data_IF_327170783978
#
_entry.id   IF_327170783978
#
_cell.length_a   1.000
_cell.length_b   1.000
_cell.length_c   1.000
_cell.angle_alpha   90.00
_cell.angle_beta   90.00
_cell.angle_gamma   90.00
#
_symmetry.space_group_name_H-M   'P 1'
#
loop_
_entity.id
_entity.type
_entity.pdbx_description
1 polymer ?
#
# COMPACT_ATOMS: atom_id res chain seq x y z
N UNK A 1 -7.51 -31.54 -12.57
CA UNK A 1 -8.32 -30.58 -11.94
C UNK A 1 -7.31 -29.97 -10.87
N UNK A 2 -6.62 -29.17 -11.30
CA UNK A 2 -5.77 -28.66 -9.94
C UNK A 2 -6.68 -27.57 -8.56
N UNK A 3 -6.68 -28.05 -7.81
CA UNK A 3 -7.31 -27.79 -6.18
C UNK A 3 -6.91 -26.69 -5.99
N UNK A 4 -7.78 -25.89 -6.14
CA UNK A 4 -7.85 -24.68 -5.80
C UNK A 4 -7.57 -23.46 -4.44
N UNK A 5 -7.28 -24.82 -3.09
CA UNK A 5 -7.40 -24.89 -1.88
C UNK A 5 -5.82 -24.06 -1.45
N UNK A 6 -4.94 -23.50 -2.09
CA UNK A 6 -3.74 -23.21 -1.55
C UNK A 6 -3.30 -21.69 -1.65
N UNK A 7 -4.44 -20.75 -1.88
CA UNK A 7 -4.46 -19.71 -2.07
C UNK A 7 -4.85 -18.62 -0.55
N UNK A 8 -5.85 -19.41 -0.07
CA UNK A 8 -6.09 -18.92 1.20
C UNK A 8 -5.32 -18.80 2.61
N UNK A 9 -4.80 -17.53 3.24
CA UNK A 9 -4.04 -17.55 4.43
C UNK A 9 -5.02 -18.09 5.73
N UNK A 10 -3.95 -19.12 6.58
CA UNK A 10 -4.28 -19.61 7.60
C UNK A 10 -5.26 -19.01 8.52
N UNK A 11 -5.37 -17.39 8.53
CA UNK A 11 -6.20 -16.91 9.34
C UNK A 11 -7.78 -16.85 8.24
N UNK A 12 -7.83 -16.69 7.13
CA UNK A 12 -8.91 -16.37 6.31
C UNK A 12 -9.64 -18.11 6.63
N UNK A 13 -8.99 -18.65 6.27
CA UNK A 13 -9.20 -20.52 6.41
C UNK A 13 -10.31 -20.51 7.76
N UNK A 14 -9.56 -19.86 9.09
CA UNK A 14 -10.42 -20.03 10.42
C UNK A 14 -11.43 -19.29 10.34
N UNK A 15 -11.89 -17.83 9.66
CA UNK A 15 -13.16 -17.33 9.58
C UNK A 15 -14.09 -18.10 8.97
N UNK A 16 -13.62 -18.36 7.67
CA UNK A 16 -14.10 -19.17 6.68
C UNK A 16 -15.26 -20.49 7.66
N UNK A 17 -14.16 -21.29 8.63
CA UNK A 17 -14.73 -22.03 8.70
C UNK A 17 -15.69 -21.98 10.41
N UNK A 18 -15.26 -20.69 10.84
CA UNK A 18 -16.42 -19.96 11.85
C UNK A 18 -17.39 -19.87 11.17
N UNK A 19 -17.71 -18.90 10.41
CA UNK A 19 -18.54 -18.72 9.13
C UNK A 19 -19.54 -19.82 8.43
N UNK A 20 -19.00 -20.31 8.32
CA UNK A 20 -19.77 -21.91 7.97
C UNK A 20 -20.54 -22.78 8.78
N UNK A 21 -19.84 -22.56 10.15
CA UNK A 21 -20.09 -23.31 11.49
C UNK A 21 -21.92 -22.60 12.16
N UNK A 22 -21.39 -21.29 11.62
CA UNK A 22 -22.86 -20.14 12.39
C UNK A 22 -23.88 -19.81 10.78
N UNK A 23 -23.22 -19.44 10.31
CA UNK A 23 -24.32 -18.76 9.29
C UNK A 23 -25.23 -19.49 8.45
N UNK A 24 -26.60 -18.94 7.94
CA UNK A 24 -27.35 -19.81 6.69
C UNK A 24 -26.06 -19.56 5.81
N UNK A 25 -26.53 -20.59 4.85
CA UNK A 25 -26.44 -20.21 3.23
C UNK A 25 -26.14 -19.11 2.57
N UNK A 26 -27.56 -18.47 2.46
CA UNK A 26 -27.88 -16.89 2.05
C UNK A 26 -27.47 -15.74 2.78
N UNK A 27 -27.10 -16.18 4.55
CA UNK A 27 -26.46 -15.09 4.92
C UNK A 27 -25.07 -15.45 4.84
N UNK A 28 -23.86 -16.59 4.34
CA UNK A 28 -22.66 -16.12 3.34
C UNK A 28 -22.63 -15.43 2.89
N UNK A 29 -23.70 -15.92 1.55
CA UNK A 29 -23.62 -15.43 0.32
C UNK A 29 -23.88 -13.99 0.41
N UNK A 30 -24.73 -13.05 1.19
CA UNK A 30 -25.11 -11.79 1.90
C UNK A 30 -23.39 -11.03 1.71
N UNK A 31 -22.97 -11.99 3.22
CA UNK A 31 -21.72 -11.41 3.69
C UNK A 31 -20.72 -11.18 2.86
N UNK A 32 -20.49 -12.33 1.82
CA UNK A 32 -19.49 -12.01 0.56
C UNK A 32 -19.73 -10.98 -0.24
N UNK A 33 -21.25 -11.16 -0.68
CA UNK A 33 -21.04 -9.66 -1.26
C UNK A 33 -20.95 -8.42 -1.06
N UNK A 34 -21.54 -8.08 0.30
CA UNK A 34 -20.66 -7.00 1.12
C UNK A 34 -19.24 -7.11 1.25
N UNK A 35 -18.53 -8.22 1.74
CA UNK A 35 -17.45 -7.94 1.82
C UNK A 35 -16.69 -7.83 0.63
N UNK A 36 -17.12 -7.65 -0.66
CA UNK A 36 -16.63 -7.23 -2.44
C UNK A 36 -16.77 -5.93 -2.29
N UNK A 37 -18.19 -5.41 -1.78
CA UNK A 37 -18.64 -4.10 -2.06
C UNK A 37 -17.36 -2.88 -0.98
N UNK A 38 -17.59 -3.39 0.02
CA UNK A 38 -16.53 -2.82 0.82
C UNK A 38 -14.90 -2.50 0.59
N UNK A 39 -14.38 -3.89 -0.42
CA UNK A 39 -13.33 -4.27 -0.86
C UNK A 39 -13.04 -3.17 -2.13
N UNK A 40 -14.05 -3.15 -3.03
CA UNK A 40 -14.19 -1.85 -4.27
C UNK A 40 -14.37 -0.80 -3.63
N UNK A 41 -15.14 -0.24 -2.76
CA UNK A 41 -14.98 0.80 -1.77
C UNK A 41 -13.81 1.81 -1.51
N UNK A 42 -13.01 0.85 -0.45
CA UNK A 42 -12.00 1.19 -0.17
C UNK A 42 -10.68 0.75 -1.62
N UNK A 43 -10.85 0.51 -2.42
CA UNK A 43 -9.64 0.28 -3.48
C UNK A 43 -10.26 1.89 -4.26
N UNK A 44 -11.37 2.11 -4.05
CA UNK A 44 -11.47 3.72 -4.74
C UNK A 44 -11.13 4.35 -4.07
N UNK A 45 -11.46 4.72 -2.31
CA UNK A 45 -10.83 5.41 -1.47
C UNK A 45 -9.02 5.48 -2.25
N UNK A 46 -8.64 4.51 -1.65
CA UNK A 46 -7.12 4.52 -2.12
C UNK A 46 -6.60 5.03 -3.11
N UNK A 47 -7.45 4.71 -4.52
CA UNK A 47 -6.96 5.53 -5.36
C UNK A 47 -7.70 7.40 -5.50
N UNK A 48 -8.48 7.43 -4.87
CA UNK A 48 -8.75 8.58 -5.24
C UNK A 48 -8.23 9.55 -4.09
N UNK A 49 -7.28 9.02 -2.63
CA UNK A 49 -6.39 9.87 -2.28
C UNK A 49 -5.25 9.53 -2.44
N UNK A 50 -4.69 10.61 -3.61
CA UNK A 50 -2.92 10.50 -3.56
C UNK A 50 -1.99 10.90 -2.73
N UNK A 51 -2.67 11.43 -1.49
CA UNK A 51 -1.64 11.36 -0.35
C UNK A 51 -1.31 9.95 -0.14
N UNK A 52 -1.76 8.74 0.13
CA UNK A 52 -1.49 7.43 0.32
C UNK A 52 -0.34 7.51 -1.21
N UNK A 53 -0.53 7.45 -2.48
CA UNK A 53 0.15 7.66 -3.25
C UNK A 53 1.63 8.27 -3.08
N UNK A 54 1.77 9.56 -2.68
CA UNK A 54 3.29 10.16 -1.92
C UNK A 54 3.74 9.42 -1.11
N UNK A 55 3.20 8.96 0.00
CA UNK A 55 3.86 8.12 0.80
C UNK A 55 3.92 6.77 0.68
N UNK A 56 3.63 6.02 -0.19
CA UNK A 56 3.97 4.75 -0.53
C UNK A 56 5.45 5.26 -1.73
N UNK A 57 5.32 5.97 -2.34
CA UNK A 57 6.30 6.40 -3.49
C UNK A 57 7.66 6.54 -2.85
N UNK A 58 7.24 7.58 -1.59
CA UNK A 58 8.44 8.05 -0.66
C UNK A 58 9.10 6.80 -0.36
N UNK A 59 8.06 5.56 0.56
CA UNK A 59 8.81 4.52 1.29
C UNK A 59 9.65 3.20 0.15
N UNK A 60 9.10 3.44 -1.14
CA UNK A 60 9.98 2.91 -2.18
C UNK A 60 11.38 3.66 -2.84
N UNK A 61 10.98 5.08 -2.58
CA UNK A 61 12.35 5.83 -2.78
C UNK A 61 12.92 5.66 -1.67
N UNK A 62 12.88 5.37 -0.86
CA UNK A 62 13.18 5.06 0.67
C UNK A 62 14.34 3.18 0.31
N UNK A 63 13.87 2.29 0.05
CA UNK A 63 13.79 1.13 0.14
C UNK A 63 14.94 0.89 -1.14
N UNK A 64 14.35 1.99 -2.26
CA UNK A 64 15.52 1.41 -3.72
C UNK A 64 16.65 1.74 -3.37
N UNK A 65 16.87 3.13 -2.28
CA UNK A 65 18.11 3.74 -1.83
C UNK A 65 18.76 3.11 -0.55
N UNK A 66 18.54 2.12 0.06
CA UNK A 66 18.60 2.00 1.39
C UNK A 66 19.33 0.28 1.08
N UNK A 67 18.43 -0.25 0.25
CA UNK A 67 18.12 -1.64 0.03
C UNK A 67 18.36 -2.46 0.95
N UNK A 68 17.53 -2.68 1.97
CA UNK A 68 17.67 -2.96 3.22
C UNK A 68 17.78 -5.05 3.00
N UNK A 69 18.18 -5.88 4.14
CA UNK A 69 18.14 -7.49 3.75
C UNK A 69 16.75 -7.72 3.77
N UNK A 70 15.48 -6.76 4.40
CA UNK A 70 14.25 -7.15 4.84
C UNK A 70 13.31 -6.10 5.01
N UNK A 71 12.62 -6.00 3.22
CA UNK A 71 12.14 -5.16 2.85
C UNK A 71 10.53 -5.20 3.35
N UNK A 72 10.08 -6.16 4.29
CA UNK A 72 8.96 -6.29 4.88
C UNK A 72 9.21 -5.37 6.42
N UNK A 73 10.01 -5.84 7.08
CA UNK A 73 10.14 -4.94 8.35
C UNK A 73 11.08 -3.63 7.82
N UNK A 74 11.58 -3.43 6.82
CA UNK A 74 11.90 -1.73 6.95
C UNK A 74 10.53 -1.00 6.44
N UNK A 75 9.61 -1.75 5.92
CA UNK A 75 8.12 -0.51 5.17
C UNK A 75 7.37 -0.60 5.74
N UNK A 76 7.47 -1.50 7.49
CA UNK A 76 6.66 -1.86 8.44
C UNK A 76 6.70 -0.27 9.57
N UNK A 77 8.45 -0.69 9.67
CA UNK A 77 8.67 0.39 10.52
C UNK A 77 8.43 1.88 9.92
N UNK A 78 8.56 1.96 8.71
CA UNK A 78 8.33 3.02 8.01
C UNK A 78 6.91 3.40 8.15
N UNK A 79 5.88 2.65 7.82
CA UNK A 79 4.50 3.11 8.09
C UNK A 79 4.08 3.48 9.02
N UNK A 80 4.57 2.71 10.36
CA UNK A 80 4.30 2.45 11.90
C UNK A 80 4.71 3.59 12.87
N UNK A 81 5.86 4.41 11.30
CA UNK A 81 6.32 5.68 12.42
C UNK A 81 5.24 6.60 12.38
N UNK A 82 5.11 7.17 14.07
CA UNK A 82 4.34 8.12 14.22
C UNK A 82 4.37 9.73 14.09
N UNK A 83 5.48 9.97 13.29
CA UNK A 83 6.25 11.26 12.52
C UNK A 83 5.91 10.88 11.06
N UNK A 84 5.27 10.54 10.46
CA UNK A 84 5.33 9.87 8.94
C UNK A 84 4.98 11.21 7.91
N UNK A 85 3.84 12.06 8.67
CA UNK A 85 3.66 13.09 7.77
C UNK A 85 4.73 14.24 8.56
N UNK A 86 5.76 14.10 9.01
CA UNK A 86 6.94 15.01 9.27
C UNK A 86 7.47 14.59 8.19
N UNK A 87 7.88 13.15 7.95
CA UNK A 87 9.05 12.49 6.98
C UNK A 87 8.24 12.93 5.45
N UNK A 88 6.86 12.62 5.36
CA UNK A 88 6.60 12.62 4.58
C UNK A 88 6.74 14.85 3.89
N UNK A 89 6.32 15.69 4.22
CA UNK A 89 6.45 16.95 4.12
C UNK A 89 8.16 17.09 3.88
N UNK A 90 8.77 16.32 4.76
CA UNK A 90 10.20 16.85 4.54
C UNK A 90 10.38 15.98 2.85
N UNK A 91 10.34 14.90 3.05
CA UNK A 91 10.67 14.59 0.94
C UNK A 91 9.60 15.32 0.10
N UNK A 92 8.79 16.04 0.52
CA UNK A 92 8.10 16.72 -0.45
C UNK A 92 9.06 17.94 -0.53
N UNK A 93 9.39 18.66 0.31
CA UNK A 93 10.64 19.74 0.21
C UNK A 93 11.96 19.69 -0.23
N UNK A 94 12.50 18.24 -0.50
CA UNK A 94 13.63 17.96 -1.18
C UNK A 94 13.49 17.43 -2.33
N UNK A 95 12.28 17.00 -2.79
CA UNK A 95 11.86 16.65 -4.16
C UNK A 95 11.25 18.31 -4.86
N UNK A 96 10.48 19.24 -4.42
CA UNK A 96 10.85 20.48 -5.03
C UNK A 96 12.08 21.71 -4.71
N UNK A 97 12.85 21.43 -3.79
CA UNK A 97 14.07 21.73 -4.21
C UNK A 97 15.07 21.32 -5.50
N UNK A 98 15.07 19.81 -5.61
CA UNK A 98 15.47 19.12 -6.71
C UNK A 98 14.80 19.85 -7.96
N UNK A 99 13.95 19.91 -8.31
CA UNK A 99 12.67 20.68 -9.14
C UNK A 99 13.27 22.32 -9.51
N UNK A 100 13.24 22.86 -8.72
CA UNK A 100 13.96 24.18 -8.67
C UNK A 100 15.46 24.47 -9.16
N UNK A 101 16.07 23.65 -8.73
CA UNK A 101 17.61 23.28 -8.76
C UNK A 101 17.59 22.81 -10.38
N UNK A 102 16.73 21.99 -10.75
CA UNK A 102 17.05 21.46 -12.03
C UNK A 102 16.37 22.88 -13.05
N UNK A 103 15.43 23.66 -12.64
CA UNK A 103 15.03 24.52 -13.57
C UNK A 103 16.30 25.33 -13.84
N UNK A 104 17.19 25.60 -12.67
CA UNK A 104 18.00 26.44 -12.52
C UNK A 104 19.46 25.95 -13.75
N UNK A 105 19.34 24.78 -14.07
CA UNK A 105 20.71 24.65 -14.58
C UNK A 105 20.60 25.02 -16.37
N UNK A 106 21.76 25.60 -16.53
CA UNK A 106 21.90 25.69 -18.32
C UNK A 106 22.04 24.78 -18.48
N UNK A 107 21.55 24.41 -19.97
CA UNK A 107 21.55 23.89 -20.61
C UNK A 107 23.05 23.04 -21.19
N UNK A 108 23.13 21.52 -21.19
CA UNK A 108 24.02 21.10 -21.11
C UNK A 108 24.94 21.70 -22.39
N UNK A 109 25.76 21.50 -22.79
CA UNK A 109 26.88 22.03 -24.19
C UNK A 109 26.64 20.86 -25.19
N UNK A 110 26.28 20.98 -26.05
CA UNK A 110 25.89 19.16 -26.99
C UNK A 110 27.64 18.82 -26.93
N UNK A 111 27.63 17.53 -27.50
CA UNK A 111 28.62 17.07 -27.71
C UNK A 111 29.17 17.33 -28.57
#
# INVERSE_FOLDING_TARGET
>A
MISSDLTESPVERSLNEAADAVLKPEAKQKLRESLITEQIEQSKYLRAHSEIGEVVQIAISRLLKDQPQDTVSYLSDFFSNNDLDLLVEKARAEVEERNRNAKRRPPSPPP
#
